data_IF_492922185332
#
_entry.id   IF_492922185332
#
_cell.length_a   1.000
_cell.length_b   1.000
_cell.length_c   1.000
_cell.angle_alpha   90.00
_cell.angle_beta   90.00
_cell.angle_gamma   90.00
#
_symmetry.space_group_name_H-M   'P 1'
#
loop_
_entity.id
_entity.type
_entity.pdbx_description
1 polymer ?
#
# COMPACT_ATOMS: atom_id res chain seq x y z
N UNK A 1 -12.41 -2.56 8.78
CA UNK A 1 -11.38 -2.57 9.30
C UNK A 1 -11.28 -3.19 10.69
N UNK A 2 -11.77 -4.69 10.94
CA UNK A 2 -10.95 -5.06 12.39
C UNK A 2 -9.36 -5.50 11.83
N UNK A 3 -9.13 -6.25 10.55
CA UNK A 3 -8.12 -6.89 10.58
C UNK A 3 -6.82 -6.17 11.03
N UNK A 4 -6.48 -6.74 11.87
CA UNK A 4 -4.87 -6.27 12.27
C UNK A 4 -3.71 -5.73 11.23
N UNK A 5 -3.86 -6.67 10.14
CA UNK A 5 -2.98 -5.80 9.51
C UNK A 5 -3.43 -4.76 8.39
N UNK A 6 -5.15 -4.13 8.29
CA UNK A 6 -5.44 -2.82 8.16
C UNK A 6 -5.44 -1.99 9.08
N UNK A 7 -5.08 -2.07 10.93
CA UNK A 7 -5.06 -1.18 11.42
C UNK A 7 -3.49 -0.63 11.74
N UNK A 8 -2.45 -1.77 10.90
CA UNK A 8 -1.02 -1.19 11.01
C UNK A 8 -0.76 -0.65 9.52
N UNK A 9 -1.41 -1.06 8.82
CA UNK A 9 -1.53 -0.31 7.71
C UNK A 9 -2.02 1.73 7.58
N UNK A 10 -3.00 1.27 8.41
CA UNK A 10 -4.01 2.73 9.04
C UNK A 10 -2.69 3.55 9.87
N UNK A 11 -2.37 3.24 11.14
CA UNK A 11 -1.49 3.70 11.62
C UNK A 11 -0.17 4.28 10.96
N UNK A 12 0.32 3.25 9.83
CA UNK A 12 1.33 3.61 8.85
C UNK A 12 0.96 4.61 8.31
N UNK A 13 -0.33 4.99 7.91
CA UNK A 13 -0.54 6.41 6.87
C UNK A 13 -0.46 7.44 7.60
N UNK A 14 -1.07 7.34 8.96
CA UNK A 14 -1.21 8.58 9.99
C UNK A 14 -0.15 9.13 9.80
N UNK A 15 0.78 8.39 10.12
CA UNK A 15 2.38 8.80 10.58
C UNK A 15 3.23 8.87 9.30
N UNK A 16 2.58 8.66 8.44
CA UNK A 16 3.68 9.11 7.18
C UNK A 16 2.80 10.35 5.57
N UNK A 17 1.59 10.52 5.73
CA UNK A 17 1.07 10.51 4.81
C UNK A 17 1.19 12.42 5.04
N UNK A 18 1.13 12.87 3.93
CA UNK A 18 1.64 14.48 4.08
C UNK A 18 0.32 15.36 2.95
N UNK A 19 0.13 16.25 2.83
CA UNK A 19 -1.14 17.28 2.14
C UNK A 19 -0.70 17.09 0.52
N UNK A 20 1.33 17.17 0.43
CA UNK A 20 1.47 17.32 -1.29
C UNK A 20 1.60 14.80 -1.52
N UNK A 21 1.44 14.37 -1.48
CA UNK A 21 1.51 13.05 -1.10
C UNK A 21 0.44 12.33 -2.31
N UNK A 22 0.99 11.94 -2.79
CA UNK A 22 0.35 10.76 -4.08
C UNK A 22 0.18 9.43 -3.11
N UNK A 23 -0.53 9.05 -2.97
CA UNK A 23 -0.70 7.70 -2.49
C UNK A 23 -1.30 6.33 -3.37
N UNK A 24 -0.60 5.28 -3.33
CA UNK A 24 -0.92 4.24 -3.84
C UNK A 24 -1.45 2.85 -3.19
N UNK A 25 -2.65 2.71 -3.36
CA UNK A 25 -3.26 1.30 -2.73
C UNK A 25 -3.03 0.33 -3.59
N UNK A 26 -1.89 -0.61 -3.35
CA UNK A 26 -2.23 -1.82 -4.57
C UNK A 26 -2.21 -3.07 -3.97
N UNK A 27 -3.40 -3.42 -4.51
CA UNK A 27 -4.15 -4.79 -4.04
C UNK A 27 -5.18 -3.85 -2.93
N UNK A 28 -5.88 -3.16 -3.71
CA UNK A 28 -6.92 -1.95 -3.10
C UNK A 28 -7.98 -2.79 -2.10
N UNK A 29 -8.69 -4.23 -2.31
CA UNK A 29 -9.55 -4.61 -1.95
C UNK A 29 -10.96 -4.06 -1.73
N UNK A 30 -11.24 -3.83 -0.89
CA UNK A 30 -12.59 -2.44 -0.54
C UNK A 30 -12.28 -1.34 -0.95
N UNK A 31 -10.70 -0.97 -0.96
CA UNK A 31 -10.75 0.71 -0.68
C UNK A 31 -10.39 1.33 0.25
N UNK A 32 -10.38 0.63 1.68
CA UNK A 32 -10.62 1.30 2.82
C UNK A 32 -8.63 1.63 2.73
N UNK A 33 -8.30 1.32 2.54
CA UNK A 33 -6.74 2.12 3.00
C UNK A 33 -6.57 3.77 2.15
N UNK A 34 -7.00 3.52 0.70
CA UNK A 34 -7.19 4.62 -0.15
C UNK A 34 -7.78 5.60 0.32
N UNK A 35 -8.94 4.81 0.51
CA UNK A 35 -10.26 5.87 1.72
C UNK A 35 -9.68 6.77 2.46
N UNK A 36 -8.85 5.95 3.30
CA UNK A 36 -8.06 6.13 4.78
C UNK A 36 -7.09 7.37 4.50
N UNK A 37 -6.06 7.27 3.19
CA UNK A 37 -5.26 8.27 2.84
C UNK A 37 -6.27 10.01 2.43
N UNK A 38 -7.31 9.19 2.07
CA UNK A 38 -7.19 10.65 1.89
C UNK A 38 -8.41 11.24 2.90
N UNK A 39 -8.90 10.73 3.48
CA UNK A 39 -9.13 11.37 5.17
C UNK A 39 -8.62 11.61 5.94
N UNK A 40 -6.96 11.50 5.92
CA UNK A 40 -5.78 12.13 6.70
C UNK A 40 -5.40 13.42 5.06
N UNK A 41 -5.72 13.45 4.68
CA UNK A 41 -5.30 14.66 4.00
C UNK A 41 -4.64 14.33 2.88
N UNK A 42 -3.91 13.34 2.20
CA UNK A 42 -3.09 13.44 1.16
C UNK A 42 -3.17 14.02 -0.48
N UNK A 43 -2.97 14.73 -1.04
CA UNK A 43 -3.32 15.06 -2.46
C UNK A 43 -4.10 14.31 -3.23
N UNK A 44 -3.52 13.15 -3.54
CA UNK A 44 -4.77 12.24 -4.15
C UNK A 44 -3.77 10.41 -3.92
N UNK A 45 -5.25 9.79 -4.05
CA UNK A 45 -4.99 8.53 -3.87
C UNK A 45 -5.36 7.68 -4.82
N UNK A 46 -4.63 6.61 -5.39
CA UNK A 46 -5.31 5.83 -6.32
C UNK A 46 -5.18 4.41 -5.86
N UNK A 47 -6.04 3.21 -6.40
CA UNK A 47 -6.84 1.95 -5.99
C UNK A 47 -6.34 1.12 -7.01
N UNK A 48 -5.50 0.12 -7.12
CA UNK A 48 -5.43 -0.84 -7.69
C UNK A 48 -5.63 -2.36 -7.40
N UNK A 49 -6.61 -3.03 -7.90
CA UNK A 49 -6.64 -4.43 -7.95
C UNK A 49 -7.30 -5.32 -9.32
N UNK A 50 -7.01 -6.56 -9.27
CA UNK A 50 -7.01 -7.18 -10.56
C UNK A 50 -8.37 -7.97 -10.37
N UNK A 51 -8.97 -7.60 -9.56
CA UNK A 51 -10.58 -8.42 -9.17
C UNK A 51 -11.67 -7.29 -9.45
N UNK A 52 -12.20 -7.03 -10.46
CA UNK A 52 -12.99 -6.30 -10.77
C UNK A 52 -14.23 -6.38 -9.92
N UNK A 53 -14.86 -6.75 -9.14
CA UNK A 53 -15.73 -7.15 -8.07
C UNK A 53 -15.06 -6.28 -6.96
N UNK A 54 -13.70 -6.30 -6.72
CA UNK A 54 -13.04 -5.09 -5.88
C UNK A 54 -13.09 -4.04 -6.18
N UNK A 55 -12.64 -3.68 -7.13
CA UNK A 55 -12.80 -2.51 -7.80
C UNK A 55 -14.25 -1.52 -7.68
N UNK A 56 -15.60 -1.94 -7.49
CA UNK A 56 -16.70 -1.88 -7.26
C UNK A 56 -17.07 -1.29 -5.93
N UNK A 57 -16.72 -2.32 -5.46
CA UNK A 57 -16.70 -2.23 -3.95
C UNK A 57 -16.53 -1.06 -3.60
N UNK A 58 -14.44 -0.92 -3.81
CA UNK A 58 -14.04 0.15 -3.52
C UNK A 58 -14.70 1.58 -3.94
N UNK A 59 -15.11 1.37 -5.43
CA UNK A 59 -16.05 2.76 -5.69
C UNK A 59 -16.87 3.24 -4.66
N UNK A 60 -18.02 2.29 -4.74
CA UNK A 60 -18.95 2.54 -3.85
C UNK A 60 -18.83 2.85 -2.63
N UNK A 61 -17.67 2.56 -1.99
CA UNK A 61 -17.23 2.84 -0.36
C UNK A 61 -16.60 4.34 -0.09
N UNK A 62 -15.73 4.71 -1.17
CA UNK A 62 -15.31 5.86 -1.66
C UNK A 62 -16.72 7.00 -1.76
N UNK A 63 -17.91 6.53 -2.49
CA UNK A 63 -18.93 7.76 -2.26
C UNK A 63 -19.42 7.63 -1.19
N UNK A 64 -19.85 6.39 -0.15
CA UNK A 64 -20.27 6.84 0.78
C UNK A 64 -19.41 7.64 1.86
N UNK A 65 -18.37 7.48 1.78
CA UNK A 65 -17.38 8.28 2.81
C UNK A 65 -17.09 9.77 2.17
N UNK A 66 -17.68 10.08 0.73
CA UNK A 66 -17.41 11.21 0.56
C UNK A 66 -15.91 11.97 -0.02
N UNK A 67 -15.11 11.01 -0.45
CA UNK A 67 -13.90 11.04 -1.14
C UNK A 67 -14.13 10.38 -2.68
N UNK A 68 -13.19 11.25 -3.23
CA UNK A 68 -12.72 10.88 -4.76
C UNK A 68 -11.65 10.02 -4.84
N UNK A 69 -11.25 9.09 -5.25
CA UNK A 69 -10.04 8.47 -5.53
C UNK A 69 -10.60 7.56 -6.79
N UNK A 70 -9.38 7.55 -7.59
CA UNK A 70 -9.53 6.74 -9.02
C UNK A 70 -9.08 5.38 -8.32
N UNK A 71 -9.59 4.44 -9.56
CA UNK A 71 -9.69 2.76 -8.95
C UNK A 71 -9.60 2.13 -10.43
N UNK A 72 -7.69 1.83 -10.83
CA UNK A 72 -7.89 1.09 -11.94
C UNK A 72 -7.54 -0.38 -11.65
N UNK A 73 -8.04 -1.33 -12.75
CA UNK A 73 -7.64 -2.94 -13.05
C UNK A 73 -5.94 -2.51 -13.02
N UNK A 74 -5.41 -3.90 -12.35
CA UNK A 74 -3.85 -3.74 -12.47
C UNK A 74 -3.01 -4.35 -14.08
N UNK A 75 -4.12 -4.99 -14.71
CA UNK A 75 -3.60 -5.13 -15.97
C UNK A 75 -3.80 -4.26 -16.70
N UNK A 76 -4.19 -2.67 -16.81
CA UNK A 76 -3.85 -1.79 -17.29
C UNK A 76 -2.57 -0.98 -16.74
N UNK A 77 -2.09 -0.27 -17.48
CA UNK A 77 -0.98 0.75 -17.60
C UNK A 77 -0.90 1.47 -16.01
N UNK A 78 0.13 1.75 -15.02
CA UNK A 78 -0.30 2.43 -14.02
C UNK A 78 1.30 3.95 -14.74
N UNK A 79 0.89 5.32 -14.94
CA UNK A 79 2.09 5.79 -15.36
C UNK A 79 2.20 6.78 -14.41
N UNK A 80 1.86 6.58 -13.07
CA UNK A 80 1.96 7.34 -11.71
C UNK A 80 3.36 7.08 -10.85
N UNK A 81 3.61 7.46 -10.50
CA UNK A 81 5.29 7.29 -9.65
C UNK A 81 4.67 7.66 -8.00
N UNK A 82 3.93 7.27 -7.80
CA UNK A 82 3.61 7.49 -5.95
C UNK A 82 4.75 7.73 -4.54
N UNK A 83 4.62 8.45 -3.92
CA UNK A 83 5.27 9.24 -3.02
C UNK A 83 5.16 7.94 -1.56
N UNK A 84 3.84 7.71 -1.47
CA UNK A 84 3.77 6.64 -0.64
C UNK A 84 2.80 5.38 -1.32
N UNK A 85 3.54 4.11 -0.93
CA UNK A 85 2.88 2.77 -1.41
C UNK A 85 2.51 1.85 -0.06
N UNK A 86 0.99 1.50 -0.14
CA UNK A 86 0.49 0.21 0.67
C UNK A 86 0.13 -0.45 0.08
N UNK A 87 0.70 -1.83 0.60
CA UNK A 87 0.12 -3.24 0.23
C UNK A 87 0.47 -4.00 1.00
N UNK A 88 -1.19 -4.41 0.93
CA UNK A 88 -1.54 -5.21 2.16
C UNK A 88 -2.22 -6.23 1.61
N UNK A 89 -1.10 -7.41 1.04
CA UNK A 89 -2.04 -8.35 0.34
C UNK A 89 -1.21 -9.79 0.67
N UNK A 90 -0.88 -10.53 0.30
CA UNK A 90 -0.60 -12.41 1.06
C UNK A 90 1.01 -12.29 0.46
N UNK A 91 1.78 -12.46 1.35
CA UNK A 91 3.42 -12.62 1.64
C UNK A 91 3.52 -13.07 -0.16
N UNK A 92 3.03 -14.33 -0.69
CA UNK A 92 3.40 -14.87 -1.56
C UNK A 92 2.88 -13.62 -3.18
N UNK A 93 1.96 -13.04 -3.18
CA UNK A 93 2.13 -12.12 -4.11
C UNK A 93 3.00 -11.03 -4.00
N UNK A 94 3.39 -10.59 -2.63
CA UNK A 94 4.57 -9.63 -2.06
C UNK A 94 5.80 -10.16 -2.58
N UNK A 95 6.07 -11.51 -2.65
CA UNK A 95 7.14 -11.80 -3.30
C UNK A 95 7.85 -11.83 -4.76
N UNK A 96 6.80 -11.88 -5.43
CA UNK A 96 6.89 -11.61 -6.64
C UNK A 96 6.74 -9.96 -7.04
N UNK A 97 5.86 -9.10 -6.77
CA UNK A 97 5.54 -7.79 -7.12
C UNK A 97 6.60 -6.70 -6.45
N UNK A 98 7.74 -7.33 -6.04
CA UNK A 98 8.83 -5.98 -5.61
C UNK A 98 9.11 -5.28 -6.66
N UNK A 99 9.72 -5.85 -7.90
CA UNK A 99 10.31 -4.65 -8.73
C UNK A 99 9.05 -3.92 -9.74
N UNK A 100 7.89 -4.69 -9.04
CA UNK A 100 7.07 -3.92 -10.14
C UNK A 100 6.66 -2.55 -8.90
N UNK A 101 6.29 -2.83 -7.80
CA UNK A 101 5.92 -1.93 -6.64
C UNK A 101 7.16 -0.64 -6.73
N UNK A 102 8.63 -1.31 -6.94
CA UNK A 102 9.78 -0.05 -7.16
C UNK A 102 9.47 0.22 -8.27
N UNK A 103 8.90 0.06 -9.15
CA UNK A 103 8.71 0.88 -10.20
C UNK A 103 7.56 1.75 -10.05
N UNK A 104 7.02 1.88 -9.33
CA UNK A 104 5.44 2.58 -8.94
C UNK A 104 6.17 3.85 -7.85
N UNK A 105 7.43 3.47 -7.09
CA UNK A 105 7.20 4.42 -5.80
C UNK A 105 8.97 5.21 -6.60
N UNK A 106 8.46 6.98 -6.03
CA UNK A 106 9.31 7.38 -6.48
C UNK A 106 10.50 7.32 -5.74
N UNK A 107 11.55 7.86 -6.17
CA UNK A 107 13.27 7.64 -5.05
C UNK A 107 12.97 8.58 -4.24
N UNK A 108 12.97 7.87 -2.70
CA UNK A 108 12.97 8.42 -1.37
C UNK A 108 11.11 8.79 -1.11
N UNK A 109 10.56 7.84 -1.62
CA UNK A 109 9.18 7.17 -1.55
C UNK A 109 9.11 5.71 -0.74
N UNK A 110 8.06 6.18 0.22
CA UNK A 110 8.00 5.27 1.22
C UNK A 110 6.92 4.01 0.76
N UNK A 111 7.07 2.81 1.35
CA UNK A 111 6.29 1.86 0.88
C UNK A 111 5.60 0.78 2.22
N UNK A 112 4.95 0.35 2.55
CA UNK A 112 3.95 -0.04 4.12
C UNK A 112 3.84 -1.60 2.96
N UNK A 113 4.31 -2.49 3.45
CA UNK A 113 4.20 -4.17 2.97
C UNK A 113 3.17 -5.07 4.37
N UNK A 114 1.86 -5.33 3.65
CA UNK A 114 1.85 -6.15 5.22
C UNK A 114 0.69 -6.82 4.61
N UNK A 115 0.05 -8.34 5.02
CA UNK A 115 -0.83 -9.24 4.95
C UNK A 115 0.52 -10.33 5.49
N UNK A 116 1.45 -9.89 6.29
CA UNK A 116 2.77 -11.09 6.67
C UNK A 116 2.46 -11.19 8.22
N UNK A 117 2.96 -12.85 8.03
CA UNK A 117 2.51 -13.38 9.09
C UNK A 117 4.34 -13.42 9.67
N UNK A 118 4.62 -13.17 11.23
CA UNK A 118 6.05 -13.22 11.04
C UNK A 118 7.15 -14.21 10.92
N UNK A 119 6.52 -15.26 10.48
CA UNK A 119 7.30 -15.93 10.01
C UNK A 119 7.55 -15.49 8.63
N UNK A 120 7.10 -15.33 8.19
CA UNK A 120 7.60 -14.38 6.91
C UNK A 120 8.04 -13.30 6.43
N UNK A 121 8.30 -12.72 7.43
CA UNK A 121 8.85 -11.49 7.40
C UNK A 121 10.40 -11.35 7.05
N UNK A 122 11.39 -12.32 7.15
CA UNK A 122 12.58 -12.34 6.87
C UNK A 122 12.83 -12.60 5.56
N UNK A 123 12.20 -13.47 4.94
CA UNK A 123 11.99 -13.52 3.63
C UNK A 123 11.17 -12.58 2.50
N UNK A 124 10.62 -11.73 3.15
CA UNK A 124 10.25 -10.72 2.59
C UNK A 124 11.25 -9.19 2.56
N UNK A 125 12.00 -9.16 3.58
CA UNK A 125 12.55 -8.42 3.36
C UNK A 125 14.33 -8.03 2.90
N UNK A 126 14.19 -9.91 2.42
CA UNK A 126 15.19 -10.05 2.03
C UNK A 126 15.26 -9.94 0.33
N UNK A 127 13.59 -10.19 0.41
CA UNK A 127 13.70 -9.78 -1.64
C UNK A 127 13.62 -7.88 -1.33
N UNK A 128 12.84 -7.33 -0.91
CA UNK A 128 12.55 -5.95 -1.07
C UNK A 128 14.00 -5.03 -0.69
N UNK A 129 14.65 -5.79 0.02
CA UNK A 129 16.52 -5.32 0.17
C UNK A 129 16.86 -4.74 -1.18
N UNK A 130 16.43 -5.14 -2.12
CA UNK A 130 17.20 -5.03 -3.68
C UNK A 130 17.10 -3.62 -4.01
N UNK A 131 15.58 -2.89 -3.82
CA UNK A 131 15.73 -1.51 -4.09
C UNK A 131 14.49 -0.71 -2.56
N UNK A 132 15.28 -1.17 -1.42
CA UNK A 132 14.58 -0.12 -0.43
C UNK A 132 15.83 -0.70 0.84
N UNK A 133 15.64 0.10 1.35
CA UNK A 133 16.20 0.71 3.01
C UNK A 133 14.68 -0.03 3.66
N UNK A 134 15.24 -1.29 4.83
CA UNK A 134 14.04 -1.66 5.57
C UNK A 134 14.21 -0.68 6.96
N UNK A 135 13.37 0.46 7.09
CA UNK A 135 13.08 1.49 7.64
C UNK A 135 12.84 0.81 9.25
N UNK A 136 11.58 0.19 9.07
CA UNK A 136 10.64 0.01 10.44
C UNK A 136 10.08 -1.60 10.65
N UNK A 137 9.43 -1.99 11.42
CA UNK A 137 8.25 -3.28 11.71
C UNK A 137 7.66 -2.57 13.01
N UNK A 138 6.18 -3.00 11.94
CA UNK A 138 5.25 -2.71 13.51
C UNK A 138 4.93 -4.31 13.51
N UNK A 139 4.27 -4.59 14.58
CA UNK A 139 3.42 -6.11 14.81
C UNK A 139 2.27 -5.80 15.83
N UNK A 140 1.54 -6.88 15.47
CA UNK A 140 -0.21 -6.48 15.63
C UNK A 140 -0.90 -8.24 15.44
N UNK A 141 -0.79 -8.80 16.54
CA UNK A 141 -1.16 -10.05 16.61
C UNK A 141 -0.88 -11.15 15.62
N UNK A 142 0.68 -11.63 15.92
CA UNK A 142 1.20 -11.98 14.49
C UNK A 142 1.57 -11.95 13.41
N UNK A 143 0.82 -10.62 12.66
CA UNK A 143 1.21 -9.75 11.46
C UNK A 143 2.23 -8.66 11.85
N UNK A 144 2.86 -8.64 10.58
CA UNK A 144 3.65 -7.23 10.64
C UNK A 144 3.47 -6.31 9.39
N UNK A 145 4.02 -5.11 9.70
CA UNK A 145 3.86 -4.24 9.02
C UNK A 145 5.44 -3.76 8.51
N UNK A 146 5.85 -4.16 7.23
CA UNK A 146 6.90 -3.49 7.04
C UNK A 146 7.42 -2.27 6.65
N UNK A 147 7.99 -0.96 7.17
CA UNK A 147 7.83 0.16 6.82
C UNK A 147 9.29 0.26 5.80
N UNK A 148 9.53 0.74 4.38
CA UNK A 148 10.45 0.37 3.63
C UNK A 148 10.88 1.80 3.17
N UNK A 149 12.28 2.53 2.60
CA UNK A 149 11.85 3.89 1.87
C UNK A 149 13.06 3.37 0.47
N UNK A 150 12.36 3.92 -0.75
CA UNK A 150 12.67 3.48 -1.90
C UNK A 150 14.45 3.90 -2.32
N UNK A 151 15.26 3.81 -2.19
CA UNK A 151 16.89 3.86 -2.60
C UNK A 151 16.92 4.68 -4.22
N UNK A 152 17.79 5.85 -3.72
CA UNK A 152 17.69 6.86 -5.30
C UNK A 152 18.59 6.11 -6.40
N UNK A 153 18.58 4.66 -7.14
CA UNK A 153 18.93 4.39 -7.44
C UNK A 153 17.64 3.93 -8.88
#
# INVERSE_FOLDING_TARGET
GSHPTTHLCIEWLIDHVKKSNRVLDYGCGSGILAIAAKKIGCQSALGVDIDPQALIASKDNALLNNVTIEFIESSKPIEIKADLIVANILSSALSVLAPVLAGYCKPNGMLALSGILEAQENHIKEIYKEWFDIINVTRKEGWVCISCLRRNK
#
